data_IF_428234781024
#
_entry.id   IF_428234781024
#
_cell.length_a   1.000
_cell.length_b   1.000
_cell.length_c   1.000
_cell.angle_alpha   90.00
_cell.angle_beta   90.00
_cell.angle_gamma   90.00
#
_symmetry.space_group_name_H-M   'P 1'
#
loop_
_entity.id
_entity.type
_entity.pdbx_description
1 polymer ?
#
# COMPACT_ATOMS: atom_id res chain seq x y z
N UNK A 1 -8.17 8.76 22.13
CA UNK A 1 -6.73 8.21 21.53
C UNK A 1 -7.10 9.82 20.55
N UNK A 2 -5.60 10.22 20.90
CA UNK A 2 -5.71 12.00 20.17
C UNK A 2 -4.89 11.84 18.48
N UNK A 3 -5.23 12.36 17.92
CA UNK A 3 -4.77 12.75 16.47
C UNK A 3 -3.41 12.49 15.67
N UNK A 4 -2.72 13.21 16.93
CA UNK A 4 -1.26 13.11 16.93
C UNK A 4 -0.73 11.78 16.74
N UNK A 5 -1.47 10.81 17.82
CA UNK A 5 -0.87 9.28 18.03
C UNK A 5 -1.44 8.34 17.08
N UNK A 6 -2.47 8.83 16.34
CA UNK A 6 -3.07 8.15 14.78
C UNK A 6 -2.02 8.63 13.87
N UNK A 7 -1.69 9.66 13.92
CA UNK A 7 -0.85 10.35 12.47
C UNK A 7 0.86 9.54 12.44
N UNK A 8 0.97 9.52 14.18
CA UNK A 8 2.41 9.52 14.13
C UNK A 8 2.66 7.51 14.18
N UNK A 9 1.73 6.95 14.24
CA UNK A 9 1.37 5.51 14.23
C UNK A 9 1.41 5.45 12.68
N UNK A 10 0.68 6.18 12.05
CA UNK A 10 0.16 5.75 10.52
C UNK A 10 1.29 6.04 10.05
N UNK A 11 2.20 7.14 10.35
CA UNK A 11 3.54 7.68 9.71
C UNK A 11 4.16 6.45 9.96
N UNK A 12 4.47 5.78 10.94
CA UNK A 12 5.55 4.84 11.16
C UNK A 12 5.42 3.22 10.40
N UNK A 13 4.28 3.24 9.93
CA UNK A 13 3.70 2.46 8.99
C UNK A 13 4.17 2.37 7.15
N UNK A 14 4.78 3.73 6.86
CA UNK A 14 5.21 3.81 5.65
C UNK A 14 6.63 4.27 5.44
N UNK A 15 7.02 3.03 5.32
CA UNK A 15 8.64 2.69 5.20
C UNK A 15 9.18 3.19 4.06
N UNK A 16 8.54 4.08 2.88
CA UNK A 16 9.09 4.66 1.73
C UNK A 16 7.94 5.52 1.42
N UNK A 17 8.45 6.80 -0.15
CA UNK A 17 7.18 7.36 -0.66
C UNK A 17 8.66 7.78 -1.78
N UNK A 18 7.71 6.73 -3.00
CA UNK A 18 8.34 7.45 -4.24
C UNK A 18 7.83 8.71 -4.77
N UNK A 19 8.32 9.61 -5.16
CA UNK A 19 8.29 10.59 -5.50
C UNK A 19 8.39 10.45 -7.31
N UNK A 20 7.30 10.46 -8.05
CA UNK A 20 7.49 10.12 -9.35
C UNK A 20 6.95 11.52 -10.38
N UNK A 21 8.33 11.80 -11.43
CA UNK A 21 7.66 12.32 -12.40
C UNK A 21 6.52 12.44 -12.66
N UNK A 22 5.98 13.40 -13.30
CA UNK A 22 4.48 13.04 -14.16
C UNK A 22 4.86 12.60 -15.04
N UNK A 23 5.65 12.41 -16.12
CA UNK A 23 5.70 11.81 -17.38
C UNK A 23 6.64 10.30 -16.90
N UNK A 24 7.01 9.80 -15.86
CA UNK A 24 7.38 8.63 -15.66
C UNK A 24 6.52 7.45 -15.87
N UNK A 25 6.66 6.35 -16.95
CA UNK A 25 6.02 5.65 -16.81
C UNK A 25 6.16 4.18 -15.63
N UNK A 26 5.47 4.31 -14.62
CA UNK A 26 5.68 3.25 -13.68
C UNK A 26 5.45 2.04 -13.76
N UNK A 27 6.35 0.47 -14.16
CA UNK A 27 5.90 -0.35 -14.06
C UNK A 27 6.67 -1.49 -12.80
N UNK A 28 5.07 -1.71 -12.19
CA UNK A 28 5.45 -2.71 -11.09
C UNK A 28 5.29 -4.20 -11.86
N UNK A 29 6.53 -4.22 -11.75
CA UNK A 29 6.78 -6.17 -11.89
C UNK A 29 6.03 -6.38 -10.55
N UNK A 30 4.61 -6.60 -10.40
CA UNK A 30 3.78 -7.07 -9.02
C UNK A 30 4.02 -8.88 -8.72
N UNK A 31 5.06 -9.30 -9.80
CA UNK A 31 5.46 -10.76 -9.05
C UNK A 31 6.60 -10.21 -8.43
N UNK A 32 6.68 -10.69 -7.39
CA UNK A 32 8.20 -10.52 -6.62
C UNK A 32 9.39 -11.08 -7.18
N UNK A 33 10.15 -9.96 -8.17
CA UNK A 33 10.99 -10.27 -8.09
C UNK A 33 12.40 -11.05 -7.46
N UNK A 34 12.89 -12.04 -7.90
CA UNK A 34 13.51 -12.58 -7.37
C UNK A 34 14.83 -11.82 -5.95
N UNK A 35 15.01 -10.14 -6.65
CA UNK A 35 16.07 -9.51 -5.47
C UNK A 35 14.95 -8.86 -4.56
N UNK A 36 13.40 -8.97 -4.86
CA UNK A 36 12.44 -8.34 -3.82
C UNK A 36 12.64 -9.68 -3.11
N UNK A 37 12.03 -10.54 -3.11
CA UNK A 37 12.28 -12.44 -2.13
C UNK A 37 13.09 -12.38 -1.45
N UNK A 38 14.28 -11.91 -2.26
CA UNK A 38 15.92 -11.75 -1.54
C UNK A 38 16.28 -11.26 -0.28
N UNK A 39 15.74 -10.05 -0.57
CA UNK A 39 15.39 -8.94 0.54
C UNK A 39 14.56 -9.17 1.92
N UNK A 40 13.07 -9.70 1.16
CA UNK A 40 11.88 -9.56 1.86
C UNK A 40 11.52 -10.45 2.87
N UNK A 41 12.40 -11.84 2.53
CA UNK A 41 11.60 -12.91 2.82
C UNK A 41 11.46 -13.24 4.03
N UNK A 42 11.95 -12.71 5.00
CA UNK A 42 12.16 -13.03 6.67
C UNK A 42 10.80 -11.76 6.80
N UNK A 43 10.40 -10.58 6.67
CA UNK A 43 9.27 -9.87 6.58
C UNK A 43 8.43 -10.31 6.26
N UNK A 44 8.21 -11.05 4.89
CA UNK A 44 7.19 -11.97 4.42
C UNK A 44 6.75 -13.04 5.26
N UNK A 45 7.52 -13.90 5.78
CA UNK A 45 7.25 -14.57 6.59
C UNK A 45 6.38 -14.57 7.80
N UNK A 46 7.20 -13.20 8.44
CA UNK A 46 6.39 -12.44 9.66
C UNK A 46 4.89 -11.97 9.62
N UNK A 47 4.68 -11.48 7.86
CA UNK A 47 3.47 -11.54 7.81
C UNK A 47 2.41 -12.33 7.52
N UNK A 48 2.82 -13.92 6.83
CA UNK A 48 2.28 -14.42 6.72
C UNK A 48 1.60 -15.28 7.97
N UNK A 49 1.90 -15.35 8.81
CA UNK A 49 2.18 -15.78 9.81
C UNK A 49 1.05 -14.74 10.72
N UNK A 50 1.75 -13.94 11.19
CA UNK A 50 0.60 -12.38 11.49
C UNK A 50 -0.76 -12.46 11.28
N UNK A 51 -0.62 -12.64 9.70
CA UNK A 51 -2.07 -12.49 9.36
C UNK A 51 -3.08 -13.50 8.89
N UNK A 52 -2.06 -14.61 9.32
CA UNK A 52 -2.87 -16.32 9.01
C UNK A 52 -2.77 -16.55 7.32
N UNK A 53 -2.36 -15.85 6.51
CA UNK A 53 -2.11 -16.24 4.99
C UNK A 53 -1.48 -17.25 4.40
N UNK A 54 -2.69 -18.12 4.47
CA UNK A 54 -2.07 -19.51 3.47
C UNK A 54 -1.44 -19.28 2.27
N UNK A 55 -0.65 -18.47 1.69
CA UNK A 55 0.06 -18.46 0.23
C UNK A 55 1.46 -18.31 -0.08
N UNK A 56 1.62 -18.38 -0.79
CA UNK A 56 2.48 -18.90 -1.55
C UNK A 56 3.55 -17.54 -1.03
N UNK A 57 4.96 -17.32 -0.44
CA UNK A 57 5.80 -15.82 -0.63
C UNK A 57 5.72 -15.11 -1.64
N UNK A 58 5.99 -15.41 -2.63
CA UNK A 58 6.26 -14.67 -4.25
C UNK A 58 4.73 -14.15 -4.60
N UNK A 59 3.76 -14.55 -4.12
CA UNK A 59 2.45 -13.74 -4.41
C UNK A 59 2.08 -12.25 -3.39
N UNK A 60 3.03 -12.24 -2.51
CA UNK A 60 3.50 -10.89 -2.01
C UNK A 60 4.36 -10.11 -2.42
N UNK A 61 3.63 -9.19 -2.85
CA UNK A 61 4.31 -8.08 -3.75
C UNK A 61 3.87 -7.05 -2.77
N UNK A 62 4.99 -5.61 -3.31
CA UNK A 62 4.56 -4.58 -2.62
C UNK A 62 3.31 -3.72 -3.07
N UNK A 63 2.47 -3.11 -1.73
CA UNK A 63 1.56 -2.33 -2.08
C UNK A 63 2.18 -0.91 -2.48
N UNK A 64 1.63 -0.90 -3.54
CA UNK A 64 2.02 0.95 -3.75
C UNK A 64 0.73 2.11 -3.89
N UNK A 65 0.71 2.60 -3.04
CA UNK A 65 -0.68 3.67 -3.50
C UNK A 65 -0.13 5.44 -4.09
N UNK A 66 -0.12 5.65 -5.12
CA UNK A 66 0.04 6.92 -6.10
C UNK A 66 -1.17 7.99 -5.49
N UNK A 67 -0.52 8.80 -5.08
CA UNK A 67 -1.80 10.31 -4.51
C UNK A 67 -1.13 11.34 -5.83
N UNK A 68 -1.81 11.16 -6.84
CA UNK A 68 -1.85 12.26 -8.07
C UNK A 68 -2.40 13.57 -7.96
N UNK A 69 -2.25 14.39 -7.33
CA UNK A 69 -2.48 16.42 -7.44
C UNK A 69 -3.34 16.04 -8.89
N UNK A 70 -4.77 16.36 -8.69
CA UNK A 70 -5.44 15.98 -10.10
C UNK A 70 -6.36 16.99 -10.10
N UNK A 71 -6.06 17.83 -11.48
CA UNK A 71 -7.16 19.02 -11.44
C UNK A 71 -8.75 18.17 -12.30
N UNK A 72 -9.64 18.06 -11.84
CA UNK A 72 -10.61 17.38 -12.14
C UNK A 72 -10.98 16.08 -11.67
N UNK A 73 -10.51 15.73 -10.78
CA UNK A 73 -11.04 14.51 -10.02
C UNK A 73 -11.31 14.48 -8.40
N UNK A 74 -12.05 13.80 -8.12
CA UNK A 74 -12.93 14.15 -6.75
C UNK A 74 -12.03 12.92 -5.62
N UNK A 75 -11.81 13.27 -4.52
CA UNK A 75 -11.14 12.47 -3.18
C UNK A 75 -11.79 10.93 -3.56
N UNK A 76 -11.24 9.56 -3.11
CA UNK A 76 -12.00 8.65 -3.14
C UNK A 76 -12.91 8.95 -1.96
N UNK A 77 -14.21 8.43 -2.31
CA UNK A 77 -15.27 8.05 -0.98
C UNK A 77 -16.10 9.79 -0.93
N UNK A 78 -16.09 10.43 -1.85
CA UNK A 78 -16.60 11.56 -2.29
C UNK A 78 -18.15 11.46 -2.02
N UNK A 79 -18.80 10.55 -2.61
CA UNK A 79 -19.70 9.87 -2.77
C UNK A 79 -20.45 9.00 -1.57
N UNK A 80 -19.54 8.48 -0.73
CA UNK A 80 -19.83 7.55 0.58
C UNK A 80 -18.55 8.49 1.24
N UNK A 81 -19.14 9.28 2.50
CA UNK A 81 -18.29 10.08 3.19
C UNK A 81 -18.21 9.35 5.07
N UNK A 82 -19.02 8.06 4.60
CA UNK A 82 -19.14 7.20 5.89
C UNK A 82 -18.39 6.26 5.95
N UNK A 83 -17.88 5.59 5.08
CA UNK A 83 -17.05 5.07 4.46
C UNK A 83 -15.39 5.97 4.43
N UNK A 84 -14.51 4.50 5.16
CA UNK A 84 -13.09 5.11 4.86
C UNK A 84 -12.56 4.90 3.53
N UNK A 85 -12.17 5.33 3.12
CA UNK A 85 -10.96 5.22 1.67
C UNK A 85 -10.52 3.83 1.35
N UNK A 86 -9.82 3.17 2.62
CA UNK A 86 -9.15 2.08 2.68
C UNK A 86 -10.24 0.95 2.79
N UNK A 87 -11.26 1.34 2.97
CA UNK A 87 -12.24 -0.25 2.97
C UNK A 87 -12.99 -0.13 1.36
N UNK A 88 -12.77 0.92 0.67
CA UNK A 88 -13.07 1.32 -0.59
C UNK A 88 -11.97 0.39 -1.73
N UNK A 89 -10.79 0.73 -1.34
CA UNK A 89 -9.90 0.39 -2.01
C UNK A 89 -9.60 -1.35 -1.56
N UNK A 90 -9.98 -1.65 -0.51
CA UNK A 90 -9.89 -3.80 0.14
C UNK A 90 -10.91 -4.28 -0.87
N UNK A 91 -12.63 -3.82 -1.31
CA UNK A 91 -13.69 -3.83 -1.69
C UNK A 91 -13.06 -4.14 -3.27
N UNK A 92 -12.24 -2.97 -3.80
CA UNK A 92 -12.13 -3.33 -5.27
C UNK A 92 -10.96 -4.30 -5.93
N UNK A 93 -9.69 -4.28 -4.95
CA UNK A 93 -8.51 -4.92 -5.17
C UNK A 93 -8.38 -6.01 -4.53
#
# INVERSE_FOLDING_TARGET
MDEETKRKKMTEKVVSFLLVDENEEIQFLGDASEAYLKHFTKELKATTARCGLDVPLPTLGPAVIIFNETVHTQLLGSDHPSEVPEKLIQDRF
#
